data_IF_406809778419
#
_entry.id   IF_406809778419
#
_cell.length_a   1.000
_cell.length_b   1.000
_cell.length_c   1.000
_cell.angle_alpha   90.00
_cell.angle_beta   90.00
_cell.angle_gamma   90.00
#
_symmetry.space_group_name_H-M   'P 1'
#
loop_
_entity.id
_entity.type
_entity.pdbx_description
1 polymer ?
#
# COMPACT_ATOMS: atom_id res chain seq x y z
N UNK A 1 -1.82 10.31 -15.80
CA UNK A 1 -1.84 9.50 -14.58
C UNK A 1 -0.90 8.48 -15.13
N UNK A 2 -0.07 7.52 -13.54
CA UNK A 2 0.82 7.15 -13.94
C UNK A 2 0.49 5.76 -14.20
N UNK A 3 -0.29 5.51 -13.21
CA UNK A 3 -1.30 4.07 -13.24
C UNK A 3 -2.62 4.18 -13.03
N UNK A 4 -3.46 3.12 -13.01
CA UNK A 4 -4.81 3.07 -12.45
C UNK A 4 -5.42 1.72 -11.60
N UNK A 5 -5.52 2.07 -10.77
CA UNK A 5 -6.57 0.64 -9.85
C UNK A 5 -7.04 -0.01 -10.67
N UNK A 6 -7.00 -1.77 -10.05
CA UNK A 6 -8.25 -2.52 -10.70
C UNK A 6 -8.63 -3.82 -10.07
N UNK A 7 -9.27 -4.48 -9.76
CA UNK A 7 -9.77 -5.76 -9.52
C UNK A 7 -8.64 -6.11 -8.76
N UNK A 8 -8.02 -6.24 -9.47
CA UNK A 8 -6.97 -7.58 -9.03
C UNK A 8 -5.49 -7.02 -9.35
N UNK A 9 -5.10 -5.62 -9.39
CA UNK A 9 -4.18 -5.00 -9.33
C UNK A 9 -3.98 -3.57 -9.81
N UNK A 10 -3.02 -3.27 -10.53
CA UNK A 10 -3.19 -2.03 -11.38
C UNK A 10 -2.52 -2.12 -12.52
N UNK A 11 -3.06 -1.22 -13.36
CA UNK A 11 -2.46 -1.01 -14.88
C UNK A 11 -0.91 0.00 -15.29
N UNK A 12 -0.27 -0.15 -15.45
CA UNK A 12 0.77 1.35 -15.39
C UNK A 12 1.16 1.79 -16.48
N UNK A 13 0.71 2.81 -17.32
CA UNK A 13 0.62 3.50 -18.60
C UNK A 13 1.49 4.03 -19.25
N UNK A 14 3.08 4.01 -18.30
CA UNK A 14 4.39 4.79 -18.55
C UNK A 14 5.04 3.16 -19.20
N UNK A 15 5.01 2.23 -18.75
CA UNK A 15 5.17 0.66 -18.98
C UNK A 15 4.34 -0.11 -20.23
N UNK A 16 3.44 0.07 -20.41
CA UNK A 16 2.48 -0.40 -20.91
C UNK A 16 1.79 -1.84 -20.62
N UNK A 17 1.61 -2.33 -19.24
CA UNK A 17 1.44 -3.37 -18.66
C UNK A 17 1.29 -3.73 -17.68
N UNK A 18 -0.13 -4.38 -17.18
CA UNK A 18 -0.58 -4.99 -15.84
C UNK A 18 0.37 -5.62 -15.20
N UNK A 19 0.31 -4.92 -14.03
CA UNK A 19 0.32 -5.81 -12.53
C UNK A 19 -0.48 -6.13 -11.55
N UNK A 20 -0.61 -7.32 -11.83
CA UNK A 20 -1.10 -8.13 -10.31
C UNK A 20 -0.72 -7.96 -9.23
N UNK A 21 -1.39 -8.04 -8.08
CA UNK A 21 -1.20 -8.03 -6.62
C UNK A 21 -2.19 -9.47 -5.81
N UNK A 22 -0.99 -10.17 -5.05
CA UNK A 22 -1.22 -10.70 -4.37
C UNK A 22 -2.03 -10.42 -2.95
N UNK A 23 -3.29 -10.25 -2.42
CA UNK A 23 -2.89 -10.13 -1.25
C UNK A 23 -3.87 -10.53 0.10
N UNK A 24 -3.96 -10.48 0.61
CA UNK A 24 -4.09 -11.28 1.78
C UNK A 24 -5.32 -10.84 2.78
N UNK A 25 -6.26 -11.34 3.67
CA UNK A 25 -7.55 -11.60 4.05
C UNK A 25 -7.42 -10.27 4.70
N UNK A 26 -7.04 -9.19 4.86
CA UNK A 26 -7.33 -8.38 4.98
C UNK A 26 -7.19 -7.20 4.13
N UNK A 27 -6.47 -7.36 2.99
CA UNK A 27 -6.45 -6.59 1.30
C UNK A 27 -4.96 -5.90 1.06
N UNK A 28 -4.02 -6.78 2.27
CA UNK A 28 -2.62 -5.95 2.18
C UNK A 28 -1.96 -6.71 1.42
N UNK A 29 -1.09 -5.90 0.11
CA UNK A 29 -0.33 -6.50 -0.85
C UNK A 29 0.96 -7.16 -0.17
N UNK A 30 0.75 -8.60 -0.53
CA UNK A 30 1.96 -9.36 -0.36
C UNK A 30 2.85 -9.37 -1.09
N UNK A 31 2.49 -9.49 -2.62
CA UNK A 31 3.07 -10.06 -3.50
C UNK A 31 2.39 -9.06 -5.08
N UNK A 32 3.58 -8.23 -5.33
CA UNK A 32 3.02 -7.50 -6.85
C UNK A 32 3.97 -8.09 -7.59
N UNK A 33 3.20 -8.64 -9.08
CA UNK A 33 4.37 -9.19 -9.71
C UNK A 33 3.78 -9.15 -11.16
N UNK A 34 4.29 -9.27 -12.10
CA UNK A 34 4.42 -8.75 -13.74
C UNK A 34 4.57 -9.97 -14.56
N UNK A 35 4.24 -9.95 -15.92
CA UNK A 35 4.66 -10.54 -17.06
C UNK A 35 5.83 -9.99 -17.68
N UNK A 36 6.78 -10.37 -17.97
CA UNK A 36 8.08 -9.82 -18.65
C UNK A 36 7.80 -9.91 -20.27
N UNK A 37 8.59 -8.85 -21.18
CA UNK A 37 8.41 -9.29 -22.59
C UNK A 37 9.20 -10.86 -23.24
N UNK A 38 9.71 -11.40 -22.35
CA UNK A 38 9.94 -13.47 -22.52
C UNK A 38 8.69 -13.68 -22.19
N UNK A 39 7.47 -13.49 -21.63
CA UNK A 39 6.44 -14.35 -20.85
C UNK A 39 6.58 -15.00 -19.90
N UNK A 40 6.98 -14.54 -18.92
CA UNK A 40 7.91 -15.24 -17.70
C UNK A 40 7.78 -14.28 -16.69
N UNK A 41 7.22 -14.75 -16.06
CA UNK A 41 6.84 -14.07 -14.31
C UNK A 41 7.63 -13.12 -13.45
N UNK A 42 7.55 -12.35 -13.29
CA UNK A 42 8.55 -11.20 -12.61
C UNK A 42 8.04 -10.73 -10.99
N UNK A 43 8.17 -11.10 -10.01
CA UNK A 43 7.76 -10.08 -8.96
C UNK A 43 8.40 -9.00 -8.88
N UNK A 44 7.72 -8.28 -8.77
CA UNK A 44 8.32 -6.29 -8.59
C UNK A 44 8.35 -5.83 -7.11
N UNK A 45 7.55 -6.23 -6.13
CA UNK A 45 7.75 -6.17 -4.86
C UNK A 45 7.11 -7.04 -3.82
N UNK A 46 7.52 -7.51 -2.62
CA UNK A 46 7.05 -8.49 -1.93
C UNK A 46 7.61 -7.51 -0.35
N UNK A 47 5.88 -8.02 0.18
CA UNK A 47 5.79 -7.52 1.74
C UNK A 47 5.43 -8.32 2.54
N UNK A 48 6.11 -8.12 3.49
CA UNK A 48 5.63 -8.86 4.68
C UNK A 48 5.18 -7.45 6.00
N UNK A 49 3.94 -7.76 6.96
CA UNK A 49 4.07 -7.22 7.72
C UNK A 49 3.74 -7.36 9.16
N UNK A 50 3.96 -6.63 9.93
CA UNK A 50 4.26 -6.72 11.46
C UNK A 50 2.40 -6.36 11.58
N UNK A 51 1.39 -6.82 12.84
CA UNK A 51 0.58 -6.42 13.02
C UNK A 51 -0.35 -5.14 12.65
N UNK A 52 0.74 -4.47 13.00
CA UNK A 52 0.19 -2.90 12.73
C UNK A 52 0.55 -2.28 12.14
N UNK A 53 1.43 -2.80 10.49
CA UNK A 53 1.01 -2.57 9.23
C UNK A 53 2.82 -1.92 9.09
N UNK A 54 3.35 -1.93 10.48
CA UNK A 54 4.70 -1.46 9.27
C UNK A 54 5.64 -2.93 8.59
N UNK A 55 5.75 -2.72 7.80
CA UNK A 55 6.62 -3.91 6.49
C UNK A 55 7.91 -4.15 7.43
N UNK A 56 7.71 -5.41 7.18
CA UNK A 56 9.30 -6.34 7.23
C UNK A 56 10.34 -5.80 6.11
N UNK A 57 11.75 -5.47 6.61
CA UNK A 57 12.26 -5.02 5.84
C UNK A 57 13.16 -6.34 5.47
N UNK A 58 12.55 -7.12 4.78
CA UNK A 58 13.34 -8.20 4.22
C UNK A 58 14.31 -8.36 3.50
N UNK A 59 14.56 -7.11 2.73
CA UNK A 59 16.08 -6.95 1.60
C UNK A 59 15.96 -5.00 1.91
N UNK A 60 16.52 -4.88 2.33
CA UNK A 60 16.88 -3.54 2.44
C UNK A 60 16.61 -2.67 1.09
N UNK A 61 15.86 -1.58 1.65
CA UNK A 61 15.34 -0.37 1.10
C UNK A 61 13.79 -0.49 0.98
N UNK A 62 12.97 0.43 1.82
CA UNK A 62 12.08 0.50 1.90
C UNK A 62 11.52 1.84 0.67
N UNK A 63 11.26 0.89 -0.35
CA UNK A 63 10.78 1.48 -1.45
C UNK A 63 9.56 3.05 -1.29
N UNK A 64 10.23 3.85 -0.98
CA UNK A 64 10.17 5.34 -0.98
C UNK A 64 9.84 5.98 -2.27
N UNK A 65 9.30 5.77 -3.36
CA UNK A 65 8.93 5.49 -4.64
C UNK A 65 8.04 6.47 -5.34
N UNK A 66 8.21 8.21 -4.87
CA UNK A 66 7.04 8.78 -5.24
C UNK A 66 5.81 8.29 -6.42
N UNK A 67 4.47 8.51 -6.57
CA UNK A 67 3.64 8.02 -7.08
C UNK A 67 3.79 6.77 -8.12
N UNK A 68 4.39 5.93 -6.98
CA UNK A 68 4.33 4.66 -7.55
C UNK A 68 3.14 3.56 -6.77
N UNK A 69 2.57 2.54 -7.90
CA UNK A 69 1.77 1.31 -7.05
C UNK A 69 2.35 0.97 -6.38
N UNK A 70 3.93 0.69 -6.26
CA UNK A 70 4.38 -0.46 -4.94
C UNK A 70 3.61 0.76 -3.70
N UNK A 71 3.44 2.01 -3.48
CA UNK A 71 3.38 2.77 -2.29
C UNK A 71 1.65 2.15 -2.12
N UNK A 72 0.84 1.49 -2.41
CA UNK A 72 -0.30 1.05 -2.04
C UNK A 72 -0.09 -0.74 -1.40
N UNK A 73 -0.04 -0.53 0.08
CA UNK A 73 0.86 -2.03 0.78
C UNK A 73 -0.31 -2.23 1.53
N UNK A 74 -0.34 -1.65 3.02
CA UNK A 74 -1.22 -2.28 4.19
C UNK A 74 -2.54 -1.67 4.28
N UNK A 75 -3.46 -2.51 4.14
CA UNK A 75 -4.48 -2.52 4.27
C UNK A 75 -5.23 -1.86 2.66
N UNK A 76 -4.66 -1.90 1.90
CA UNK A 76 -4.44 -0.95 0.27
C UNK A 76 -4.29 0.55 0.35
N UNK A 77 -3.92 0.69 1.32
CA UNK A 77 -3.86 1.89 1.73
C UNK A 77 -2.33 3.17 1.05
N UNK A 78 -2.20 3.68 0.78
CA UNK A 78 -1.14 4.41 0.16
C UNK A 78 -0.39 5.04 1.15
N UNK A 79 1.13 4.64 1.53
CA UNK A 79 2.12 4.86 2.37
C UNK A 79 2.63 6.30 1.65
N UNK A 80 2.52 7.13 2.79
CA UNK A 80 3.30 8.61 2.18
C UNK A 80 4.88 8.48 2.52
N UNK A 81 5.74 9.63 1.99
CA UNK A 81 6.94 10.03 2.08
C UNK A 81 7.35 9.66 3.47
N UNK A 82 6.15 10.17 4.67
CA UNK A 82 6.39 10.24 5.66
C UNK A 82 6.50 9.14 6.68
N UNK A 83 6.24 8.15 6.03
CA UNK A 83 6.26 6.86 6.52
C UNK A 83 4.75 6.62 6.83
N UNK A 84 3.74 7.40 7.24
CA UNK A 84 2.35 7.34 7.58
C UNK A 84 1.57 6.61 6.38
N UNK A 85 0.41 5.98 6.60
CA UNK A 85 -0.53 5.50 5.68
C UNK A 85 -1.66 6.46 5.49
N UNK A 86 -2.00 6.65 4.73
CA UNK A 86 -3.22 7.88 3.99
C UNK A 86 -4.76 7.44 4.45
N UNK A 87 -5.42 7.19 4.80
CA UNK A 87 -6.48 6.81 4.81
C UNK A 87 -7.97 7.74 4.90
N UNK A 88 -7.45 8.77 4.02
CA UNK A 88 -8.34 10.01 3.35
C UNK A 88 -8.57 10.96 4.50
N UNK A 89 -9.47 10.60 5.96
CA UNK A 89 -10.01 11.25 7.15
C UNK A 89 -8.34 11.28 7.94
N UNK A 90 -7.47 10.79 8.11
CA UNK A 90 -6.38 10.77 8.75
C UNK A 90 -5.20 9.77 8.39
N UNK A 91 -3.95 10.23 8.94
CA UNK A 91 -3.32 9.80 8.37
C UNK A 91 -2.48 8.79 9.82
N UNK A 92 -2.61 7.13 9.64
CA UNK A 92 -2.30 6.48 10.40
C UNK A 92 -0.26 5.98 10.35
N UNK A 93 0.25 5.90 11.75
CA UNK A 93 1.08 5.50 11.86
C UNK A 93 1.40 4.14 12.21
N UNK A 94 2.19 3.43 11.30
CA UNK A 94 2.39 1.85 11.51
C UNK A 94 3.49 1.21 12.19
N UNK A 95 4.05 2.31 12.97
CA UNK A 95 5.30 2.32 13.66
C UNK A 95 4.99 1.83 15.50
N UNK A 96 4.33 3.13 15.45
CA UNK A 96 3.24 2.97 17.25
C UNK A 96 1.91 2.38 17.06
N UNK A 97 1.29 2.05 15.36
CA UNK A 97 0.17 1.74 16.18
C UNK A 97 -0.89 2.57 15.89
N UNK A 98 -1.28 3.74 16.10
CA UNK A 98 -1.86 4.91 16.22
C UNK A 98 -1.90 5.85 15.00
N UNK A 99 -3.34 6.68 15.18
CA UNK A 99 -3.82 7.70 14.54
C UNK A 99 -2.91 9.04 15.08
N UNK A 100 -2.27 10.09 13.94
CA UNK A 100 -1.16 10.72 13.91
C UNK A 100 -2.86 12.10 14.77
N UNK A 101 -3.50 12.17 14.36
CA UNK A 101 -4.85 12.95 14.62
C UNK A 101 -5.91 12.23 15.50
N UNK A 102 -6.81 13.20 16.35
CA UNK A 102 -7.94 12.72 16.77
C UNK A 102 -8.98 12.41 15.84
N UNK A 103 -10.53 11.55 16.02
CA UNK A 103 -11.34 11.70 15.13
C UNK A 103 -12.08 12.96 14.81
N UNK A 104 -11.90 13.57 13.37
CA UNK A 104 -12.77 14.72 13.08
C UNK A 104 -14.49 14.21 13.79
N UNK A 105 -15.08 13.32 13.78
CA UNK A 105 -15.84 13.06 14.74
C UNK A 105 -16.13 12.38 16.10
N UNK A 106 -15.35 12.77 16.77
CA UNK A 106 -14.77 12.26 18.20
C UNK A 106 -15.72 12.82 18.81
N UNK A 107 -16.21 14.20 18.85
CA UNK A 107 -17.26 15.24 19.50
C UNK A 107 -18.40 15.15 19.03
N UNK A 108 -19.04 14.13 17.80
CA UNK A 108 -19.99 14.75 17.40
C UNK A 108 -21.06 13.22 17.92
N UNK A 109 -20.32 12.03 18.82
CA UNK A 109 -20.49 11.01 19.32
C UNK A 109 -21.07 11.18 20.84
N UNK A 110 -20.85 12.17 21.36
CA UNK A 110 -21.24 12.41 22.92
C UNK A 110 -22.47 12.94 23.21
N UNK A 111 -23.01 11.44 22.73
CA UNK A 111 -24.46 11.14 23.97
C UNK A 111 -25.47 10.45 23.26
N UNK A 112 -25.66 8.99 23.93
CA UNK A 112 -26.77 8.25 23.65
C UNK A 112 -27.32 7.89 25.60
#
# INVERSE_FOLDING_TARGET
LEFFPTAEGFYDYKKDQYIYQYRDHLGNARVSFRRNSAGALEITDANDYYPFGMNHLKSGNAFFGAGSYKNYKYNGKELQETGMYDYGARFYMPDIGKWGVVDPLAEKVTRA
#
